data_IF_833395973848
#
_entry.id   IF_833395973848
#
_cell.length_a   1.000
_cell.length_b   1.000
_cell.length_c   1.000
_cell.angle_alpha   90.00
_cell.angle_beta   90.00
_cell.angle_gamma   90.00
#
_symmetry.space_group_name_H-M   'P 1'
#
loop_
_entity.id
_entity.type
_entity.pdbx_description
1 polymer ?
#
# COMPACT_ATOMS: atom_id res chain seq x y z
N UNK A 1 37.75 56.37 25.22
CA UNK A 1 36.66 55.37 25.97
C UNK A 1 35.25 54.99 25.19
N UNK A 2 34.53 56.29 24.60
CA UNK A 2 32.89 56.27 24.07
C UNK A 2 33.40 55.10 23.27
N UNK A 3 34.50 55.54 22.22
CA UNK A 3 34.53 54.54 20.77
C UNK A 3 34.59 52.93 20.83
N UNK A 4 35.38 52.45 21.64
CA UNK A 4 35.50 51.07 22.51
C UNK A 4 34.04 50.71 22.71
N UNK A 5 33.39 51.29 23.69
CA UNK A 5 32.24 50.97 24.15
C UNK A 5 31.01 50.83 23.22
N UNK A 6 31.00 51.55 21.93
CA UNK A 6 30.15 51.56 20.76
C UNK A 6 30.20 50.41 20.13
N UNK A 7 31.78 49.98 19.43
CA UNK A 7 32.66 48.74 19.20
C UNK A 7 32.03 47.45 19.48
N UNK A 8 32.31 47.48 20.98
CA UNK A 8 31.54 46.50 21.67
C UNK A 8 29.98 45.83 21.44
N UNK A 9 29.13 47.13 21.81
CA UNK A 9 27.71 47.16 21.55
C UNK A 9 27.42 46.75 19.84
N UNK A 10 27.93 47.14 19.00
CA UNK A 10 27.65 47.08 17.55
C UNK A 10 28.13 45.03 17.46
N UNK A 11 29.43 45.18 17.82
CA UNK A 11 29.58 43.42 17.87
C UNK A 11 28.40 42.21 19.02
N UNK A 12 28.15 42.89 19.93
CA UNK A 12 27.23 41.96 20.89
C UNK A 12 25.70 42.37 19.77
N UNK A 13 25.01 42.75 19.18
CA UNK A 13 24.11 43.41 18.68
C UNK A 13 24.38 42.56 16.98
N UNK A 14 25.06 42.38 16.41
CA UNK A 14 25.76 41.30 15.30
C UNK A 14 25.71 40.24 15.14
N UNK A 15 25.95 39.58 17.04
CA UNK A 15 26.45 38.61 17.34
C UNK A 15 24.82 37.81 17.43
N UNK A 16 24.00 38.38 18.36
CA UNK A 16 22.55 38.32 18.39
C UNK A 16 21.51 38.61 17.02
N UNK A 17 21.65 38.96 16.58
CA UNK A 17 21.18 38.72 15.27
C UNK A 17 21.71 37.38 14.36
N UNK A 18 22.39 37.02 14.41
CA UNK A 18 23.44 35.66 13.78
C UNK A 18 22.39 34.59 14.20
N UNK A 19 22.25 34.47 15.79
CA UNK A 19 21.75 33.37 16.46
C UNK A 19 19.80 32.98 16.08
N UNK A 20 19.37 34.41 15.46
CA UNK A 20 17.67 34.34 15.78
C UNK A 20 17.60 33.65 14.24
N UNK A 21 18.81 32.93 12.85
CA UNK A 21 18.23 32.67 12.25
C UNK A 21 18.01 31.21 11.52
N UNK A 22 18.10 30.07 12.58
CA UNK A 22 18.04 28.57 12.69
C UNK A 22 16.58 28.14 13.36
N UNK A 23 15.92 28.94 13.28
CA UNK A 23 14.23 28.34 13.76
C UNK A 23 13.47 28.35 12.19
N UNK A 24 14.08 27.48 11.32
CA UNK A 24 13.57 26.76 10.16
C UNK A 24 12.34 26.07 10.55
N UNK A 25 10.82 25.99 10.77
CA UNK A 25 10.20 24.86 11.04
C UNK A 25 10.17 23.89 10.11
N UNK A 26 10.92 23.19 10.26
CA UNK A 26 10.77 21.60 9.67
C UNK A 26 9.32 21.03 9.72
N UNK A 27 8.93 21.00 8.23
CA UNK A 27 7.38 20.49 7.97
C UNK A 27 7.85 19.00 8.87
N UNK A 28 6.67 19.26 9.55
CA UNK A 28 6.88 17.03 10.32
C UNK A 28 6.32 16.34 8.87
N UNK A 29 6.91 15.12 9.38
CA UNK A 29 6.75 13.80 8.63
C UNK A 29 4.73 13.47 8.71
N UNK A 30 4.10 13.19 8.03
CA UNK A 30 2.84 12.10 7.42
C UNK A 30 3.33 11.10 7.18
N UNK A 31 2.73 10.30 7.88
CA UNK A 31 2.36 8.84 7.76
C UNK A 31 0.66 8.85 7.32
N UNK A 32 0.84 7.58 5.96
CA UNK A 32 -0.20 7.04 5.29
C UNK A 32 -0.37 5.64 5.13
N UNK A 33 -1.85 5.37 5.26
CA UNK A 33 -2.04 3.90 5.32
C UNK A 33 -3.04 3.80 4.58
N UNK A 34 -3.11 2.37 4.19
CA UNK A 34 -4.20 1.41 2.84
C UNK A 34 -5.48 1.18 4.00
N UNK A 35 -6.58 1.36 3.33
CA UNK A 35 -7.70 1.46 4.21
C UNK A 35 -8.94 0.27 2.71
N UNK A 36 -9.41 -0.68 3.14
CA UNK A 36 -10.79 -1.13 2.33
C UNK A 36 -11.32 -1.26 3.60
N UNK A 37 -12.81 -0.62 3.26
CA UNK A 37 -14.20 -0.67 3.84
C UNK A 37 -14.36 -2.22 3.76
N UNK A 38 -15.37 -2.00 4.95
CA UNK A 38 -15.82 -3.56 5.04
C UNK A 38 -16.58 -3.97 4.04
N UNK A 39 -16.76 -4.90 3.51
CA UNK A 39 -17.06 -5.34 2.09
C UNK A 39 -18.10 -6.44 2.70
N UNK A 40 -19.31 -6.87 2.28
CA UNK A 40 -20.10 -7.73 2.10
C UNK A 40 -20.00 -8.69 2.45
N UNK A 41 -20.49 -9.96 2.70
CA UNK A 41 -19.88 -11.21 2.71
C UNK A 41 -20.05 -11.99 1.16
N UNK A 42 -19.23 -12.57 0.43
CA UNK A 42 -19.69 -13.68 -0.90
C UNK A 42 -20.19 -14.53 -0.86
N UNK A 43 -20.06 -15.15 0.19
CA UNK A 43 -20.13 -16.81 0.35
C UNK A 43 -21.57 -16.73 1.75
N UNK A 44 -23.12 -17.24 1.51
CA UNK A 44 -23.77 -17.61 2.04
C UNK A 44 -23.56 -18.51 3.16
N UNK A 45 -22.36 -19.58 2.98
CA UNK A 45 -21.95 -20.77 3.78
C UNK A 45 -20.23 -20.75 2.78
N UNK A 46 -19.41 -20.70 4.38
CA UNK A 46 -17.53 -20.80 3.84
C UNK A 46 -17.41 -22.44 3.46
N UNK A 47 -16.41 -22.00 3.09
CA UNK A 47 -15.71 -23.10 2.81
C UNK A 47 -15.27 -23.57 3.68
N UNK A 48 -15.23 -25.07 4.10
CA UNK A 48 -14.67 -25.79 5.01
C UNK A 48 -13.45 -25.73 5.31
N UNK A 49 -12.29 -24.74 4.54
CA UNK A 49 -10.93 -25.28 4.37
C UNK A 49 -10.49 -23.83 5.23
N UNK A 50 -8.94 -24.09 5.36
CA UNK A 50 -8.02 -23.31 5.78
C UNK A 50 -7.35 -22.66 4.85
N UNK A 51 -7.32 -21.38 4.44
CA UNK A 51 -6.58 -20.49 3.59
C UNK A 51 -5.34 -19.56 4.43
N UNK A 52 -4.05 -19.57 3.68
CA UNK A 52 -2.88 -18.80 4.34
C UNK A 52 -2.83 -17.77 3.55
N UNK A 53 -2.98 -16.20 3.30
CA UNK A 53 -2.59 -15.20 3.31
C UNK A 53 -0.96 -15.26 3.26
N UNK A 54 -0.67 -15.51 2.28
CA UNK A 54 0.93 -15.03 2.01
C UNK A 54 2.10 -14.21 2.25
N UNK A 55 3.10 -13.96 3.17
CA UNK A 55 3.74 -12.91 3.23
C UNK A 55 4.10 -12.10 1.91
N UNK A 56 3.22 -10.47 1.34
CA UNK A 56 3.13 -10.31 0.41
C UNK A 56 4.59 -9.69 -0.01
N UNK A 57 4.92 -9.93 -1.18
CA UNK A 57 6.50 -9.14 -2.27
C UNK A 57 6.55 -7.86 -2.89
N UNK A 58 6.99 -7.63 -2.68
CA UNK A 58 7.45 -5.89 -3.23
C UNK A 58 8.45 -6.17 -4.32
N UNK A 59 7.99 -5.43 -5.50
CA UNK A 59 9.73 -4.67 -6.28
C UNK A 59 10.37 -3.98 -5.69
N UNK A 60 11.70 -4.32 -5.43
CA UNK A 60 12.93 -3.65 -4.92
C UNK A 60 12.85 -2.22 -5.04
N UNK A 61 12.14 -1.45 -5.95
CA UNK A 61 12.22 -0.27 -6.27
C UNK A 61 11.10 0.44 -4.95
N UNK A 62 10.28 -0.21 -4.86
CA UNK A 62 9.03 0.40 -4.04
C UNK A 62 9.58 -0.15 -2.13
N UNK A 63 10.42 -1.05 -2.57
CA UNK A 63 10.34 -1.53 -0.81
C UNK A 63 10.89 -0.81 0.05
N UNK A 64 10.06 0.32 0.80
CA UNK A 64 10.76 1.46 1.50
C UNK A 64 9.34 1.81 2.13
N UNK A 65 9.43 3.19 3.25
CA UNK A 65 8.41 3.56 3.44
C UNK A 65 7.99 4.99 2.62
N UNK A 66 8.23 5.49 2.04
CA UNK A 66 8.58 7.17 1.40
C UNK A 66 7.74 6.38 -0.04
N UNK A 67 7.16 7.49 0.27
CA UNK A 67 5.81 7.42 -1.08
C UNK A 67 6.77 8.05 -2.30
N UNK A 68 6.46 6.90 -3.82
CA UNK A 68 7.36 6.95 -4.98
C UNK A 68 6.11 8.09 -5.47
N UNK A 69 7.15 9.14 -6.42
CA UNK A 69 6.46 9.69 -7.78
C UNK A 69 7.30 9.63 -8.97
N UNK A 70 6.65 10.02 -10.21
CA UNK A 70 6.99 10.11 -11.44
C UNK A 70 6.53 11.52 -12.12
N UNK A 71 7.82 12.23 -12.66
CA UNK A 71 6.70 13.09 -13.50
C UNK A 71 7.34 12.79 -14.93
N UNK A 72 7.83 11.63 -14.83
CA UNK A 72 8.44 11.00 -16.30
C UNK A 72 8.73 9.70 -16.26
N UNK A 73 9.02 9.17 -17.37
CA UNK A 73 8.97 7.35 -17.43
C UNK A 73 10.41 7.33 -16.96
N UNK A 74 11.17 8.50 -16.58
CA UNK A 74 13.11 8.32 -16.51
C UNK A 74 12.91 9.08 -15.26
N UNK A 75 12.47 9.47 -14.46
CA UNK A 75 12.40 9.54 -13.00
C UNK A 75 11.72 8.79 -12.11
N UNK A 76 12.70 8.67 -10.67
CA UNK A 76 11.63 8.43 -9.81
C UNK A 76 12.09 8.33 -8.10
N UNK A 77 11.35 9.47 -8.23
CA UNK A 77 11.40 10.36 -6.61
C UNK A 77 10.69 9.95 -5.76
N UNK A 78 11.17 10.96 -4.36
CA UNK A 78 10.56 10.07 -3.76
C UNK A 78 10.08 11.36 -2.38
N UNK A 79 8.88 11.30 -1.59
CA UNK A 79 8.26 12.74 -0.93
C UNK A 79 9.05 12.23 0.19
N UNK A 80 9.75 13.72 0.56
CA UNK A 80 10.40 13.80 1.61
C UNK A 80 9.93 13.65 3.10
N UNK A 81 8.74 14.05 3.10
CA UNK A 81 7.57 14.54 4.75
C UNK A 81 6.45 13.86 4.32
N UNK A 82 6.63 12.54 3.45
CA UNK A 82 4.95 11.78 2.83
C UNK A 82 5.41 10.48 3.25
N UNK A 83 5.43 9.46 4.05
CA UNK A 83 5.66 8.15 3.75
C UNK A 83 4.21 7.26 3.91
N UNK A 84 4.30 6.21 3.87
CA UNK A 84 3.87 4.97 4.35
C UNK A 84 3.99 4.76 5.82
N UNK A 85 2.89 4.62 6.75
CA UNK A 85 3.32 4.17 7.83
C UNK A 85 4.06 2.82 8.38
N UNK A 86 4.15 1.37 7.55
CA UNK A 86 5.19 0.50 7.00
C UNK A 86 5.34 0.44 5.60
N UNK A 87 5.68 -0.52 5.27
CA UNK A 87 5.96 -0.90 3.94
C UNK A 87 4.88 -1.15 3.52
N UNK A 88 4.86 -0.72 1.90
CA UNK A 88 3.23 -0.93 1.25
C UNK A 88 2.94 -2.44 1.10
N UNK A 89 3.73 -3.33 0.92
CA UNK A 89 3.38 -4.77 0.73
C UNK A 89 2.39 -5.38 2.21
N UNK A 90 2.93 -5.00 3.01
CA UNK A 90 2.02 -5.11 4.46
C UNK A 90 1.56 -4.35 4.75
N UNK A 91 1.27 -3.01 4.24
CA UNK A 91 -0.39 -2.75 4.27
C UNK A 91 -1.39 -3.27 3.55
N UNK A 92 -0.83 -3.33 2.34
CA UNK A 92 -2.18 -4.16 1.23
C UNK A 92 -2.14 -5.53 2.12
N UNK A 93 -1.13 -6.97 2.38
CA UNK A 93 -1.40 -8.08 2.86
C UNK A 93 -2.20 -7.72 3.93
N UNK A 94 -1.93 -7.02 4.78
CA UNK A 94 -3.15 -7.07 6.14
C UNK A 94 -4.35 -6.44 5.75
N UNK A 95 -4.37 -5.70 4.75
CA UNK A 95 -5.45 -5.23 4.56
C UNK A 95 -6.71 -6.12 3.22
N UNK A 96 -5.69 -6.91 2.73
CA UNK A 96 -6.36 -8.16 1.84
C UNK A 96 -6.81 -9.02 2.52
N UNK A 97 -5.76 -9.76 3.61
CA UNK A 97 -5.81 -10.43 4.63
C UNK A 97 -7.83 -10.03 5.77
N UNK A 98 -7.75 -9.28 5.88
CA UNK A 98 -9.23 -8.62 6.67
C UNK A 98 -10.18 -8.71 6.46
N UNK A 99 -9.85 -8.50 4.70
CA UNK A 99 -11.33 -8.11 3.71
C UNK A 99 -11.02 -9.59 3.12
N UNK A 100 -10.36 -10.78 3.23
CA UNK A 100 -10.93 -12.31 2.66
C UNK A 100 -11.82 -12.40 3.87
N UNK A 101 -11.26 -12.36 5.38
CA UNK A 101 -11.92 -12.89 6.88
C UNK A 101 -13.67 -12.51 6.69
N UNK A 102 -13.30 -10.97 6.43
CA UNK A 102 -14.74 -10.14 6.23
C UNK A 102 -16.11 -10.85 5.09
N UNK A 103 -15.22 -11.43 4.06
CA UNK A 103 -15.90 -12.50 3.27
C UNK A 103 -15.95 -13.18 3.27
N UNK A 104 -16.05 -13.92 4.49
CA UNK A 104 -16.76 -15.25 4.65
C UNK A 104 -16.50 -16.72 3.88
N UNK A 105 -15.80 -16.68 2.88
CA UNK A 105 -15.17 -17.21 2.01
C UNK A 105 -15.22 -18.40 2.17
N UNK A 106 -13.90 -18.59 3.32
CA UNK A 106 -13.02 -19.49 3.99
C UNK A 106 -13.62 -19.26 5.12
N UNK A 107 -13.63 -20.56 6.00
CA UNK A 107 -13.83 -21.03 7.23
C UNK A 107 -12.38 -20.65 8.66
N UNK A 108 -11.41 -20.46 7.61
CA UNK A 108 -10.30 -20.26 8.39
C UNK A 108 -9.53 -19.13 7.56
N UNK A 109 -9.10 -18.17 8.01
CA UNK A 109 -7.87 -17.09 6.77
C UNK A 109 -6.96 -16.93 7.78
N UNK A 110 -5.74 -17.29 7.39
CA UNK A 110 -4.54 -17.32 8.52
C UNK A 110 -3.38 -16.16 7.38
N UNK A 111 -2.79 -15.45 8.25
CA UNK A 111 -1.45 -15.10 7.80
C UNK A 111 -0.09 -15.89 8.04
N UNK A 112 -0.60 -16.02 9.52
CA UNK A 112 0.62 -17.07 10.35
C UNK A 112 -0.20 -18.59 10.35
N UNK A 113 0.82 -19.62 9.79
CA UNK A 113 -0.21 -20.80 9.60
C UNK A 113 -0.46 -21.41 11.33
N UNK A 114 -1.56 -21.86 11.51
CA UNK A 114 -1.66 -22.68 13.12
C UNK A 114 -1.50 -24.11 12.60
N UNK A 115 -2.40 -24.26 11.16
CA UNK A 115 -1.92 -26.39 10.72
C UNK A 115 -1.65 -25.81 9.54
N UNK A 116 -1.64 -26.73 9.16
CA UNK A 116 -1.58 -26.97 6.96
C UNK A 116 -2.60 -26.47 6.47
N UNK A 117 -2.31 -25.51 6.03
CA UNK A 117 -3.52 -24.41 5.01
C UNK A 117 -3.94 -25.39 4.17
N UNK A 118 -4.96 -25.08 3.47
CA UNK A 118 -5.75 -26.39 2.29
C UNK A 118 -5.36 -25.14 0.71
N UNK A 119 -5.63 -24.24 1.27
CA UNK A 119 -5.18 -22.76 0.27
C UNK A 119 -3.98 -21.82 0.41
N UNK A 120 -3.66 -21.32 -0.68
CA UNK A 120 -2.47 -20.00 -0.30
C UNK A 120 -3.17 -18.91 -1.46
N UNK A 121 -3.16 -17.92 -0.81
CA UNK A 121 -3.29 -16.34 -1.53
C UNK A 121 -1.49 -15.79 -1.42
N UNK A 122 -1.18 -15.81 -2.77
CA UNK A 122 0.02 -14.94 -2.90
C UNK A 122 -0.11 -13.78 -3.40
N UNK A 123 0.53 -12.57 -3.13
CA UNK A 123 0.37 -11.37 -3.66
C UNK A 123 2.35 -10.89 -4.09
N UNK A 124 1.94 -10.28 -5.09
CA UNK A 124 3.37 -9.28 -5.40
C UNK A 124 3.12 -7.77 -6.04
N UNK A 125 3.25 -7.10 -5.31
CA UNK A 125 3.37 -5.80 -5.50
C UNK A 125 4.51 -5.24 -6.94
N UNK A 126 4.03 -4.93 -7.57
CA UNK A 126 5.19 -4.27 -8.96
C UNK A 126 5.23 -2.71 -8.94
N UNK A 127 3.92 -2.14 -8.66
CA UNK A 127 4.31 -0.42 -8.38
C UNK A 127 3.31 -0.15 -7.81
N UNK A 128 4.13 1.03 -6.71
CA UNK A 128 2.88 1.00 -6.28
C UNK A 128 3.38 2.87 -6.14
N UNK A 129 2.72 3.98 -6.63
CA UNK A 129 3.25 5.22 -6.81
C UNK A 129 2.39 6.03 -7.25
N UNK A 130 2.37 7.72 -7.50
CA UNK A 130 1.96 9.01 -7.42
C UNK A 130 2.43 9.05 -9.23
N UNK A 131 1.84 9.18 -10.39
CA UNK A 131 2.13 9.97 -11.62
C UNK A 131 1.76 11.35 -12.00
N UNK A 132 2.33 11.89 -11.58
CA UNK A 132 2.00 13.49 -11.87
C UNK A 132 3.04 14.03 -12.86
N UNK A 133 2.00 13.84 -14.28
CA UNK A 133 2.00 13.99 -15.22
C UNK A 133 1.27 15.44 -15.49
N UNK A 134 1.27 15.57 -17.40
CA UNK A 134 0.47 17.07 -17.74
C UNK A 134 -0.65 16.90 -17.57
N UNK A 135 -1.78 15.91 -17.47
CA UNK A 135 -2.81 15.90 -17.64
C UNK A 135 -3.58 15.34 -15.91
N UNK A 136 -2.38 15.70 -14.85
CA UNK A 136 -2.70 15.99 -13.02
C UNK A 136 -1.98 14.14 -12.94
N UNK A 137 -2.52 14.36 -11.62
CA UNK A 137 -1.86 13.46 -10.98
C UNK A 137 -2.75 12.14 -10.33
N UNK A 138 -2.10 10.79 -10.85
CA UNK A 138 -2.82 9.46 -10.94
C UNK A 138 -2.04 9.15 -9.91
N UNK A 139 -2.67 8.37 -8.51
CA UNK A 139 -2.68 7.16 -8.23
C UNK A 139 -2.39 5.99 -8.93
N UNK A 140 -1.13 5.24 -8.97
CA UNK A 140 -0.96 4.17 -9.86
C UNK A 140 -0.60 2.53 -8.90
N UNK A 141 -1.46 1.57 -9.28
CA UNK A 141 -1.11 0.27 -8.41
C UNK A 141 -1.29 -0.63 -9.58
N UNK A 142 0.18 -1.40 -9.68
CA UNK A 142 0.26 -2.74 -10.46
C UNK A 142 0.76 -3.73 -9.39
N UNK A 143 -0.27 -5.01 -9.54
CA UNK A 143 -0.29 -6.26 -8.57
C UNK A 143 0.08 -7.51 -8.92
N UNK A 144 0.68 -8.67 -9.09
CA UNK A 144 -0.05 -10.18 -9.24
C UNK A 144 -0.69 -10.41 -8.49
N UNK A 145 -2.37 -11.15 -8.43
CA UNK A 145 -2.66 -11.86 -7.42
C UNK A 145 -2.17 -13.97 -7.41
N UNK A 146 -2.39 -14.35 -7.14
CA UNK A 146 -2.56 -15.96 -7.30
C UNK A 146 -3.38 -16.36 -6.33
N UNK A 147 -3.65 -17.73 -6.03
CA UNK A 147 -4.48 -18.61 -5.43
C UNK A 147 -4.41 -20.06 -6.09
N UNK A 148 -4.36 -20.88 -5.24
CA UNK A 148 -3.49 -22.29 -5.01
C UNK A 148 -4.21 -23.21 -4.29
N UNK A 149 -3.96 -24.84 -4.17
CA UNK A 149 -4.22 -25.79 -3.52
C UNK A 149 -2.51 -25.59 -3.15
N UNK A 150 -2.34 -25.88 -1.48
CA UNK A 150 -1.01 -26.10 -1.04
C UNK A 150 -0.63 -26.76 -1.76
N UNK A 151 -1.16 -28.23 -2.05
CA UNK A 151 0.08 -29.60 -2.68
C UNK A 151 -0.14 -29.28 -4.36
N UNK A 152 -0.71 -28.45 -4.64
CA UNK A 152 -0.65 -28.08 -6.21
C UNK A 152 0.21 -27.50 -7.00
N UNK A 153 0.87 -27.52 -7.97
CA UNK A 153 2.44 -27.03 -8.71
C UNK A 153 1.03 -25.92 -9.41
N UNK A 154 0.00 -26.25 -9.36
CA UNK A 154 -0.60 -24.81 -10.79
C UNK A 154 -1.37 -24.09 -10.02
N UNK A 155 -1.73 -22.82 -10.27
CA UNK A 155 -2.07 -22.14 -9.77
C UNK A 155 -4.05 -22.35 -10.38
N UNK A 156 -4.73 -22.37 -9.19
CA UNK A 156 -6.48 -22.52 -9.63
C UNK A 156 -6.89 -20.79 -9.94
N UNK A 157 -5.93 -19.95 -9.58
CA UNK A 157 -6.77 -18.69 -10.24
C UNK A 157 -5.01 -17.85 -10.19
N UNK A 158 -5.27 -17.02 -11.20
CA UNK A 158 -3.87 -15.95 -10.98
C UNK A 158 -4.66 -14.44 -11.95
N UNK A 159 -4.02 -13.71 -11.76
CA UNK A 159 -4.45 -12.15 -12.24
C UNK A 159 -3.03 -11.44 -12.09
N UNK A 160 -3.24 -10.61 -13.22
CA UNK A 160 -2.50 -8.99 -13.08
C UNK A 160 -3.60 -8.04 -13.26
N UNK A 161 -3.53 -7.60 -12.16
CA UNK A 161 -3.82 -5.80 -12.32
C UNK A 161 -3.10 -4.55 -12.25
N UNK A 162 -3.55 -4.16 -13.17
CA UNK A 162 -2.16 -2.96 -13.24
C UNK A 162 -3.37 -1.44 -13.79
N UNK A 163 -3.47 -0.57 -13.21
CA UNK A 163 -4.57 0.19 -13.10
C UNK A 163 -4.16 1.52 -12.53
N UNK A 164 -4.08 2.78 -13.24
CA UNK A 164 -4.33 4.16 -12.60
C UNK A 164 -5.77 4.83 -11.77
N UNK A 165 -5.53 5.99 -11.36
CA UNK A 165 -7.31 6.26 -10.82
C UNK A 165 -6.60 7.78 -10.53
N UNK A 166 -6.79 8.99 -11.24
CA UNK A 166 -6.72 9.77 -10.84
C UNK A 166 -7.85 10.69 -9.55
N UNK A 167 -6.63 12.02 -9.19
CA UNK A 167 -7.48 12.21 -7.66
C UNK A 167 -7.29 13.53 -7.63
N UNK A 168 -7.99 14.44 -7.32
CA UNK A 168 -8.19 15.73 -6.84
C UNK A 168 -6.57 16.37 -5.96
N UNK A 169 -6.39 17.66 -6.12
CA UNK A 169 -5.83 18.12 -4.60
C UNK A 169 -4.43 17.61 -4.68
N UNK A 170 -3.53 18.71 -3.80
CA UNK A 170 -2.09 18.09 -3.07
C UNK A 170 -1.55 17.30 -1.99
N UNK A 171 -3.44 17.20 -1.51
CA UNK A 171 -3.03 16.18 -0.17
C UNK A 171 -2.81 14.64 -0.68
N UNK A 172 -1.64 13.77 0.06
CA UNK A 172 -1.30 12.60 0.06
C UNK A 172 -2.54 11.90 0.52
N UNK A 173 -3.71 12.76 1.50
CA UNK A 173 -4.40 11.52 1.82
C UNK A 173 -5.66 11.42 0.70
N UNK A 174 -5.53 11.93 -0.45
CA UNK A 174 -6.39 11.60 -1.87
C UNK A 174 -5.62 10.71 -2.53
N UNK A 175 -4.41 10.60 -2.53
CA UNK A 175 -3.41 9.62 -3.25
C UNK A 175 -3.94 8.31 -2.27
N UNK A 176 -2.89 8.56 -0.64
CA UNK A 176 -3.61 7.02 -0.18
C UNK A 176 -5.64 6.39 -0.45
N UNK A 177 -6.09 7.26 -0.51
CA UNK A 177 -7.79 7.17 -0.41
C UNK A 177 -7.60 6.24 -1.76
N UNK A 178 -6.89 6.89 -3.14
CA UNK A 178 -7.29 6.06 -4.41
C UNK A 178 -6.30 4.97 -4.91
N UNK A 179 -4.96 4.55 -4.17
CA UNK A 179 -4.41 4.10 -3.99
C UNK A 179 -5.54 2.94 -3.28
N UNK A 180 -5.89 2.77 -2.07
CA UNK A 180 -6.80 1.84 -1.30
C UNK A 180 -8.32 1.75 -1.79
N UNK A 181 -8.83 2.27 -3.16
CA UNK A 181 -9.93 2.13 -3.81
C UNK A 181 -9.10 0.99 -4.82
N UNK A 182 -7.95 1.87 -5.54
CA UNK A 182 -7.51 0.19 -6.62
C UNK A 182 -7.41 -0.75 -5.44
N UNK A 183 -6.89 -0.99 -4.82
CA UNK A 183 -6.74 -2.16 -4.08
C UNK A 183 -8.06 -3.12 -3.42
N UNK A 184 -9.36 -2.59 -3.12
CA UNK A 184 -10.57 -2.54 -2.82
C UNK A 184 -10.94 -2.99 -4.12
N UNK A 185 -10.99 -2.79 -5.89
CA UNK A 185 -11.46 -3.31 -6.93
C UNK A 185 -10.71 -4.45 -6.89
N UNK A 186 -9.12 -4.36 -6.97
CA UNK A 186 -8.31 -5.95 -7.01
C UNK A 186 -9.07 -6.71 -6.39
N UNK A 187 -9.15 -6.39 -4.92
CA UNK A 187 -9.71 -7.47 -4.03
C UNK A 187 -10.80 -7.92 -4.28
N UNK A 188 -11.94 -7.43 -4.51
CA UNK A 188 -13.21 -7.34 -4.83
C UNK A 188 -13.56 -8.32 -6.14
N UNK A 189 -13.16 -8.46 -6.93
CA UNK A 189 -12.42 -9.08 -8.30
C UNK A 189 -11.58 -10.54 -7.80
N UNK A 190 -10.52 -10.79 -6.90
CA UNK A 190 -10.15 -11.54 -6.79
C UNK A 190 -10.97 -12.31 -6.07
N UNK A 191 -11.62 -11.77 -5.06
CA UNK A 191 -12.64 -12.63 -4.34
C UNK A 191 -13.62 -13.28 -4.92
N UNK A 192 -14.48 -12.62 -5.94
CA UNK A 192 -15.48 -13.47 -7.30
C UNK A 192 -14.96 -14.11 -7.60
N UNK A 193 -13.45 -14.18 -8.10
CA UNK A 193 -13.07 -14.83 -9.17
C UNK A 193 -12.58 -16.29 -9.08
N UNK A 194 -12.15 -16.26 -7.20
CA UNK A 194 -11.60 -17.17 -6.61
C UNK A 194 -12.83 -18.19 -6.08
N UNK A 195 -14.24 -17.95 -6.04
CA UNK A 195 -15.15 -17.93 -5.13
C UNK A 195 -15.83 -19.16 -6.97
N UNK A 196 -15.29 -18.39 -7.92
CA UNK A 196 -16.04 -18.95 -9.24
C UNK A 196 -15.14 -20.45 -9.37
N UNK A 197 -13.91 -20.18 -9.00
CA UNK A 197 -12.70 -21.01 -9.43
C UNK A 197 -12.86 -22.38 -8.31
N UNK A 198 -13.25 -22.01 -7.57
CA UNK A 198 -13.18 -22.92 -6.03
C UNK A 198 -14.84 -24.04 -6.56
N UNK A 199 -16.08 -23.10 -6.81
CA UNK A 199 -17.22 -23.95 -7.60
C UNK A 199 -16.87 -24.81 -8.99
N UNK A 200 -16.08 -24.11 -9.76
CA UNK A 200 -15.60 -25.30 -10.77
C UNK A 200 -14.99 -26.71 -10.90
N UNK A 201 -14.07 -26.51 -9.65
CA UNK A 201 -13.00 -27.12 -8.81
C UNK A 201 -14.11 -28.69 -8.12
N UNK A 202 -14.83 -28.12 -7.66
CA UNK A 202 -15.71 -29.06 -7.20
C UNK A 202 -16.49 -29.58 -8.01
N UNK A 203 -17.25 -29.22 -9.22
CA UNK A 203 -17.92 -29.35 -10.27
C UNK A 203 -17.11 -30.95 -11.13
N UNK A 204 -16.15 -30.26 -11.32
CA UNK A 204 -14.91 -31.20 -11.93
C UNK A 204 -14.54 -32.59 -11.17
N UNK A 205 -15.17 -32.92 -9.81
CA UNK A 205 -14.55 -33.65 -8.48
C UNK A 205 -15.81 -34.52 -8.59
N UNK A 206 -16.75 -34.45 -8.93
CA UNK A 206 -17.94 -35.23 -9.06
C UNK A 206 -18.13 -36.18 -10.67
#
# INVERSE_FOLDING_TARGET
>A
MKFKKLFIACAIAAIAISLTGCFGSQKPMRYYTVVLPAGKAVADKPVPARILVKKASIDPAYRRNNIVYRESAYDFMFYNYSSWATRPEYLMEQAVSLRLEQSGLFQFVESVPTAKPDYELSMHVIAVEEIDGDNGREAHLAMNMSFKKTDSDGDLWSRRFDSKKSYDGDDMREFATAISKLLEQYTETALQEIQQALNSATESAQ
#
